data_IF_054021534996
#
_entry.id   IF_054021534996
#
_cell.length_a   1.000
_cell.length_b   1.000
_cell.length_c   1.000
_cell.angle_alpha   90.00
_cell.angle_beta   90.00
_cell.angle_gamma   90.00
#
_symmetry.space_group_name_H-M   'P 1'
#
loop_
_entity.id
_entity.type
_entity.pdbx_description
1 polymer ?
#
# COMPACT_ATOMS: atom_id res chain seq x y z
N UNK A 1 -31.05 75.70 16.95
CA UNK A 1 -30.89 74.09 17.10
C UNK A 1 -29.21 73.53 16.95
N UNK A 2 -28.49 73.51 17.35
CA UNK A 2 -27.17 73.46 16.87
C UNK A 2 -26.80 71.90 16.90
N UNK A 3 -26.87 71.22 15.90
CA UNK A 3 -26.14 70.19 15.46
C UNK A 3 -24.81 69.66 16.19
N UNK A 4 -24.54 69.15 16.77
CA UNK A 4 -23.29 68.27 17.36
C UNK A 4 -22.72 67.09 16.15
N UNK A 5 -22.08 67.45 15.14
CA UNK A 5 -21.21 66.37 14.47
C UNK A 5 -20.09 65.71 15.42
N UNK A 6 -20.58 64.53 15.88
CA UNK A 6 -19.39 63.38 16.67
C UNK A 6 -18.74 63.42 15.36
N UNK A 7 -17.45 64.30 15.24
CA UNK A 7 -16.60 63.30 14.52
C UNK A 7 -15.88 61.57 14.90
N UNK A 8 -16.31 60.81 14.34
CA UNK A 8 -15.64 59.68 14.36
C UNK A 8 -13.96 59.67 14.19
N UNK A 9 -13.92 59.29 15.21
CA UNK A 9 -12.06 59.27 14.92
C UNK A 9 -11.75 58.03 14.48
N UNK A 10 -11.43 58.14 13.42
CA UNK A 10 -10.53 57.17 12.36
C UNK A 10 -9.90 56.50 13.23
N UNK A 11 -9.53 54.90 13.86
CA UNK A 11 -8.37 54.78 14.26
C UNK A 11 -8.03 53.77 12.95
N UNK A 12 -6.52 54.93 13.04
CA UNK A 12 -5.15 53.85 11.64
C UNK A 12 -4.98 52.67 12.58
N UNK A 13 -4.42 51.80 11.85
CA UNK A 13 -4.25 50.80 12.41
C UNK A 13 -2.56 50.74 12.80
N UNK A 14 -2.44 50.25 13.81
CA UNK A 14 -1.11 50.12 14.75
C UNK A 14 0.10 49.55 14.00
N UNK A 15 1.12 49.73 14.25
CA UNK A 15 2.42 48.97 13.83
C UNK A 15 2.15 47.71 14.45
N UNK A 16 1.49 47.68 15.72
CA UNK A 16 1.58 46.17 16.27
C UNK A 16 0.52 45.58 15.68
N UNK A 17 -0.92 45.76 15.08
CA UNK A 17 -1.86 44.92 14.71
C UNK A 17 -1.22 44.68 13.49
N UNK A 18 -0.10 45.52 12.72
CA UNK A 18 0.14 44.67 11.14
C UNK A 18 1.15 43.59 11.34
N UNK A 19 2.09 43.83 12.67
CA UNK A 19 2.93 42.58 12.93
C UNK A 19 2.19 41.91 13.37
N UNK A 20 1.36 41.67 14.33
CA UNK A 20 0.66 40.62 14.81
C UNK A 20 -0.11 39.81 13.69
N UNK A 21 -0.65 40.83 12.39
CA UNK A 21 -0.96 39.61 11.13
C UNK A 21 -0.51 38.90 10.34
N UNK A 22 0.88 39.65 10.36
CA UNK A 22 2.07 38.95 9.56
C UNK A 22 2.19 37.86 10.35
N UNK A 23 2.44 37.60 11.94
CA UNK A 23 2.94 37.11 12.56
C UNK A 23 1.94 35.13 12.57
N UNK A 24 0.20 36.20 12.63
CA UNK A 24 -0.62 34.66 12.49
C UNK A 24 -0.24 33.97 10.71
N UNK A 25 -0.36 34.86 9.89
CA UNK A 25 0.07 34.62 8.28
C UNK A 25 1.10 33.50 8.27
N UNK A 26 2.22 34.07 8.90
CA UNK A 26 3.51 33.41 8.86
C UNK A 26 3.21 31.90 9.77
N UNK A 27 2.60 31.76 10.43
CA UNK A 27 2.37 30.70 11.25
C UNK A 27 1.28 29.78 10.39
N UNK A 28 0.10 30.20 9.93
CA UNK A 28 -0.44 29.44 8.87
C UNK A 28 -0.10 29.05 7.63
N UNK A 29 0.88 29.48 7.11
CA UNK A 29 1.82 29.43 6.19
C UNK A 29 2.63 28.02 6.34
N UNK A 30 3.51 28.56 7.63
CA UNK A 30 4.55 27.24 8.01
C UNK A 30 3.42 25.93 8.03
N UNK A 31 2.32 26.39 9.35
CA UNK A 31 1.75 25.08 9.31
C UNK A 31 1.00 24.41 8.33
N UNK A 32 0.69 25.20 7.22
CA UNK A 32 0.06 24.57 5.70
C UNK A 32 1.35 24.10 5.10
N UNK A 33 2.72 24.13 5.32
CA UNK A 33 3.52 23.76 4.60
C UNK A 33 3.88 22.25 4.88
N UNK A 34 3.71 22.26 6.07
CA UNK A 34 4.23 21.21 7.40
C UNK A 34 2.94 20.27 7.10
N UNK A 35 2.06 20.28 6.23
CA UNK A 35 0.59 19.16 6.42
C UNK A 35 1.22 18.69 5.29
N UNK A 36 1.45 19.77 3.97
CA UNK A 36 1.33 19.15 2.66
C UNK A 36 2.40 18.28 2.70
N UNK A 37 3.84 18.38 3.43
CA UNK A 37 4.81 17.51 3.00
C UNK A 37 4.44 16.33 4.04
N UNK A 38 3.77 16.54 5.22
CA UNK A 38 3.02 14.85 5.92
C UNK A 38 2.14 14.18 4.85
N UNK A 39 1.08 14.79 4.44
CA UNK A 39 0.41 14.56 2.86
C UNK A 39 0.58 14.22 1.68
N UNK A 40 2.46 14.75 1.52
CA UNK A 40 3.39 14.02 0.06
C UNK A 40 3.86 12.51 0.78
N UNK A 41 4.41 12.43 1.96
CA UNK A 41 5.21 11.22 2.37
C UNK A 41 4.06 10.31 2.64
N UNK A 42 3.02 10.26 2.86
CA UNK A 42 1.86 9.44 2.88
C UNK A 42 1.29 9.06 1.78
N UNK A 43 1.16 9.50 0.80
CA UNK A 43 0.79 9.53 -0.83
C UNK A 43 1.79 8.13 -1.20
N UNK A 44 2.99 8.79 -1.23
CA UNK A 44 4.65 7.82 -1.26
C UNK A 44 4.31 6.64 -0.48
N UNK A 45 4.11 6.35 0.39
CA UNK A 45 4.27 5.35 1.58
C UNK A 45 2.91 4.17 1.03
N UNK A 46 1.64 4.96 0.64
CA UNK A 46 0.76 4.33 0.14
C UNK A 46 0.99 3.71 -1.61
N UNK A 47 1.72 4.91 -2.17
CA UNK A 47 1.96 4.22 -3.36
C UNK A 47 2.69 2.83 -3.42
N UNK A 48 4.06 3.01 -2.52
CA UNK A 48 4.95 1.88 -1.96
C UNK A 48 4.42 0.71 -1.77
N UNK A 49 3.21 0.65 -1.03
CA UNK A 49 2.38 -0.71 -0.59
C UNK A 49 1.52 -0.97 -1.50
N UNK A 50 0.71 -0.33 -2.60
CA UNK A 50 0.20 -0.73 -3.61
C UNK A 50 0.79 -1.45 -4.63
N UNK A 51 2.35 -0.99 -4.75
CA UNK A 51 3.41 -1.53 -5.76
C UNK A 51 3.80 -2.96 -5.04
N UNK A 52 4.31 -3.28 -3.72
CA UNK A 52 4.43 -4.12 -3.24
C UNK A 52 3.46 -5.33 -3.12
N UNK A 53 1.68 -4.96 -3.13
CA UNK A 53 0.99 -5.88 -3.15
C UNK A 53 1.13 -6.26 -4.90
N UNK A 54 0.85 -5.35 -5.83
CA UNK A 54 1.19 -5.42 -7.22
C UNK A 54 2.29 -7.19 -7.36
N UNK A 55 3.47 -6.99 -6.52
CA UNK A 55 4.47 -7.56 -6.75
C UNK A 55 4.21 -9.26 -5.98
N UNK A 56 3.19 -9.34 -4.86
CA UNK A 56 2.56 -10.26 -4.41
C UNK A 56 1.41 -10.84 -5.07
N UNK A 57 0.32 -10.16 -5.80
CA UNK A 57 -0.57 -10.87 -6.54
C UNK A 57 0.22 -11.31 -7.82
N UNK A 58 1.38 -11.19 -8.24
CA UNK A 58 2.41 -11.60 -9.36
C UNK A 58 2.66 -12.39 -9.08
N UNK A 59 3.27 -12.67 -7.88
CA UNK A 59 3.77 -14.23 -7.55
C UNK A 59 2.73 -15.11 -7.30
N UNK A 60 1.45 -15.14 -6.11
CA UNK A 60 0.33 -15.84 -5.98
C UNK A 60 0.21 -16.09 -7.50
N UNK A 61 -0.15 -15.20 -8.33
CA UNK A 61 -0.77 -15.60 -9.82
C UNK A 61 0.26 -16.55 -10.34
N UNK A 62 1.57 -16.42 -10.61
CA UNK A 62 2.19 -17.69 -10.77
C UNK A 62 1.81 -18.64 -10.06
N UNK A 63 1.86 -18.54 -9.12
CA UNK A 63 1.68 -19.98 -8.13
C UNK A 63 0.49 -20.84 -8.68
N UNK A 64 -0.60 -20.13 -8.89
CA UNK A 64 -2.23 -20.66 -9.59
C UNK A 64 -1.77 -21.51 -10.45
N UNK A 65 -1.05 -20.67 -11.18
CA UNK A 65 -1.27 -21.31 -13.18
C UNK A 65 -0.09 -22.59 -13.17
N UNK A 66 0.58 -22.99 -12.15
CA UNK A 66 1.40 -23.70 -12.02
C UNK A 66 0.48 -24.94 -12.05
N UNK A 67 0.90 -26.32 -13.12
CA UNK A 67 0.02 -27.22 -13.29
C UNK A 67 -0.16 -28.19 -12.16
N UNK A 68 0.86 -28.02 -11.32
CA UNK A 68 0.53 -28.88 -9.87
C UNK A 68 0.85 -27.92 -8.92
N UNK A 69 0.09 -28.53 -7.77
CA UNK A 69 -0.12 -27.96 -6.49
C UNK A 69 1.41 -27.58 -5.88
N UNK A 70 1.71 -26.28 -5.81
CA UNK A 70 3.38 -26.43 -5.05
C UNK A 70 3.54 -27.56 -4.20
N UNK A 71 5.40 -27.50 -4.26
CA UNK A 71 5.70 -28.23 -3.32
C UNK A 71 5.63 -27.38 -1.32
N UNK A 72 5.78 -27.89 -0.44
CA UNK A 72 6.15 -27.01 0.68
C UNK A 72 7.53 -26.48 0.84
N UNK A 73 7.59 -25.49 1.29
CA UNK A 73 8.58 -25.21 1.70
C UNK A 73 8.61 -23.52 1.84
N UNK A 74 10.10 -23.04 1.65
CA UNK A 74 10.21 -21.34 0.95
C UNK A 74 11.07 -20.81 0.38
N UNK A 75 10.52 -20.10 -0.55
CA UNK A 75 11.35 -19.38 -1.50
C UNK A 75 11.42 -17.97 -1.67
N UNK A 76 12.52 -17.33 -1.71
CA UNK A 76 12.69 -15.65 -1.68
C UNK A 76 13.21 -15.33 -3.23
N UNK A 77 13.31 -14.36 -3.50
CA UNK A 77 13.43 -13.22 -4.72
C UNK A 77 13.41 -12.14 -4.47
N UNK A 78 13.71 -11.39 -5.47
CA UNK A 78 13.76 -10.18 -6.03
C UNK A 78 12.41 -9.75 -7.43
N UNK A 79 11.51 -8.63 -6.91
CA UNK A 79 10.79 -8.35 -8.71
C UNK A 79 10.83 -6.99 -8.29
N UNK A 80 11.38 -6.36 -9.95
CA UNK A 80 11.72 -4.65 -10.26
C UNK A 80 9.94 -4.61 -10.43
N UNK A 81 9.41 -3.50 -9.76
CA UNK A 81 7.96 -2.81 -9.81
C UNK A 81 8.14 -1.19 -9.91
N UNK A 82 7.51 -1.04 -10.47
CA UNK A 82 7.46 0.69 -10.68
C UNK A 82 8.84 1.67 -11.07
N UNK A 83 9.66 1.41 -11.18
CA UNK A 83 11.04 1.65 -11.07
C UNK A 83 11.51 1.18 -9.68
N UNK A 84 11.19 0.60 -8.82
CA UNK A 84 11.99 -0.46 -7.35
C UNK A 84 11.97 -1.31 -7.66
N UNK A 85 12.66 -1.78 -6.96
CA UNK A 85 13.23 -3.01 -6.42
C UNK A 85 12.89 -3.71 -5.70
N UNK A 86 11.68 -5.18 -5.37
CA UNK A 86 11.45 -5.23 -3.92
C UNK A 86 11.82 -6.73 -4.14
N UNK A 87 11.68 -7.35 -2.54
CA UNK A 87 12.20 -8.61 -2.21
C UNK A 87 11.28 -9.12 -1.84
N UNK A 88 11.07 -10.31 -1.94
CA UNK A 88 9.23 -10.80 -1.60
C UNK A 88 10.33 -12.24 -1.12
N UNK A 89 9.19 -13.22 0.24
CA UNK A 89 9.68 -14.12 0.42
C UNK A 89 8.37 -14.81 0.40
N UNK A 90 8.07 -15.94 0.06
CA UNK A 90 6.71 -17.11 0.07
C UNK A 90 7.63 -18.30 0.57
N UNK A 91 6.68 -18.94 1.54
CA UNK A 91 6.21 -19.73 2.55
C UNK A 91 4.60 -20.37 2.08
N UNK A 92 5.30 -22.12 1.77
CA UNK A 92 4.21 -23.10 1.89
C UNK A 92 4.23 -23.75 2.69
N UNK A 93 2.80 -23.93 3.41
CA UNK A 93 2.44 -25.44 3.97
C UNK A 93 1.71 -25.87 3.75
N UNK A 94 1.66 -26.90 4.46
CA UNK A 94 0.51 -28.24 3.72
C UNK A 94 -0.83 -27.46 4.98
N UNK A 95 -2.27 -27.46 4.04
CA UNK A 95 -3.32 -27.18 4.52
C UNK A 95 -3.92 -28.23 5.11
N UNK A 96 -5.16 -27.31 5.78
CA UNK A 96 -6.17 -28.72 6.49
C UNK A 96 -6.81 -30.03 5.66
N UNK A 97 -6.54 -29.85 4.32
CA UNK A 97 -6.83 -31.48 3.75
C UNK A 97 -5.46 -31.27 2.83
N UNK A 98 -5.00 -32.57 2.02
CA UNK A 98 -3.92 -32.91 1.64
C UNK A 98 -3.86 -32.33 0.33
N UNK A 99 -5.28 -32.16 -0.73
CA UNK A 99 -4.90 -31.18 -1.31
C UNK A 99 -4.87 -30.21 -1.68
N UNK A 100 -5.04 -29.31 -0.22
CA UNK A 100 -4.83 -27.97 -0.02
C UNK A 100 -3.53 -27.33 0.38
N UNK A 101 -3.09 -26.46 0.02
CA UNK A 101 -1.61 -25.53 0.51
C UNK A 101 -1.77 -24.09 1.06
N UNK A 102 -0.92 -24.10 2.00
CA UNK A 102 -1.12 -22.37 2.51
C UNK A 102 -0.13 -21.65 1.74
N UNK A 103 -0.25 -20.29 1.38
CA UNK A 103 0.48 -19.62 0.77
C UNK A 103 0.71 -18.34 1.66
N UNK A 104 2.05 -18.12 1.95
CA UNK A 104 2.40 -16.57 2.37
C UNK A 104 3.21 -16.53 1.60
N UNK A 105 3.01 -14.71 0.69
CA UNK A 105 3.81 -13.86 0.69
C UNK A 105 4.07 -12.50 1.28
N UNK A 106 5.23 -12.56 1.58
CA UNK A 106 5.99 -11.34 2.28
C UNK A 106 6.88 -10.65 1.08
N UNK A 107 6.38 -9.26 1.00
CA UNK A 107 7.03 -8.32 0.46
C UNK A 107 7.67 -7.18 0.82
N UNK A 108 8.96 -6.51 0.83
CA UNK A 108 9.66 -6.04 1.46
C UNK A 108 10.33 -4.98 0.51
N UNK A 109 10.76 -3.72 1.16
CA UNK A 109 11.23 -2.83 -0.20
C UNK A 109 13.12 -3.02 -0.10
N UNK A 110 13.55 -3.99 1.30
CA UNK A 110 15.04 -4.36 0.98
C UNK A 110 14.79 -5.82 1.55
N UNK A 111 15.82 -6.71 1.58
CA UNK A 111 16.13 -7.80 1.48
C UNK A 111 16.24 -8.54 2.60
N UNK A 112 16.69 -7.56 3.93
CA UNK A 112 16.22 -8.24 5.61
C UNK A 112 14.95 -7.08 6.31
N UNK A 113 14.58 -6.28 5.23
CA UNK A 113 13.71 -5.27 5.47
C UNK A 113 12.23 -5.29 6.15
N UNK A 114 11.42 -4.63 6.62
CA UNK A 114 9.98 -5.24 7.43
C UNK A 114 9.43 -5.88 6.44
N UNK A 115 8.23 -6.22 6.09
CA UNK A 115 7.41 -6.51 5.13
C UNK A 115 6.43 -5.52 5.00
N UNK A 116 6.61 -4.93 3.66
CA UNK A 116 4.96 -4.06 3.27
C UNK A 116 3.61 -4.15 3.62
N UNK A 117 3.84 -5.97 2.53
CA UNK A 117 2.77 -6.36 2.60
C UNK A 117 2.85 -7.75 2.66
N UNK A 118 1.77 -8.56 3.75
CA UNK A 118 1.82 -10.24 3.86
C UNK A 118 0.60 -10.69 2.99
N UNK A 119 0.25 -11.41 1.47
CA UNK A 119 -0.82 -12.18 1.17
C UNK A 119 -0.69 -13.03 1.58
N UNK A 120 -1.85 -13.85 1.91
CA UNK A 120 -1.75 -15.00 2.75
C UNK A 120 -3.04 -15.66 1.90
N UNK A 121 -3.03 -16.62 1.49
CA UNK A 121 -4.23 -17.58 0.22
C UNK A 121 -3.85 -19.08 0.88
N UNK A 122 -4.92 -19.83 -0.13
CA UNK A 122 -4.85 -21.05 0.20
C UNK A 122 -5.02 -21.73 -1.63
N UNK A 123 -4.36 -22.52 -1.80
CA UNK A 123 -4.54 -23.12 -3.10
C UNK A 123 -5.06 -24.75 -3.07
N UNK A 124 -6.15 -25.19 -3.86
CA UNK A 124 -6.00 -26.10 -3.92
C UNK A 124 -6.35 -26.88 -4.80
N UNK A 125 -5.30 -27.94 -4.86
CA UNK A 125 -5.49 -28.62 -6.68
C UNK A 125 -6.64 -29.01 -7.37
N UNK A 126 -6.87 -28.83 -8.44
CA UNK A 126 -8.46 -28.70 -9.24
C UNK A 126 -8.38 -30.11 -9.46
N UNK A 127 -9.95 -30.21 -8.89
CA UNK A 127 -10.39 -31.68 -8.67
C UNK A 127 -10.39 -31.88 -9.70
N UNK A 128 -10.06 -32.11 -10.87
CA UNK A 128 -10.42 -33.28 -12.15
C UNK A 128 -10.73 -34.20 -12.05
N UNK A 129 -12.02 -34.77 -12.65
CA UNK A 129 -12.70 -36.01 -12.40
C UNK A 129 -12.12 -36.96 -12.61
N UNK A 130 -11.30 -37.92 -12.32
CA UNK A 130 -10.57 -38.90 -12.80
C UNK A 130 -11.53 -39.81 -13.83
N UNK A 131 -12.72 -39.66 -13.76
CA UNK A 131 -13.58 -40.09 -14.86
C UNK A 131 -13.72 -39.44 -16.43
N UNK A 132 -13.10 -38.67 -16.41
CA UNK A 132 -13.04 -38.09 -17.96
C UNK A 132 -12.13 -39.26 -18.95
N UNK A 133 -10.70 -39.80 -18.44
CA UNK A 133 -10.04 -40.46 -19.28
C UNK A 133 -10.56 -41.96 -19.64
N UNK A 134 -11.34 -42.50 -18.52
CA UNK A 134 -11.69 -43.61 -18.69
C UNK A 134 -12.94 -44.12 -20.03
N UNK A 135 -13.19 -42.82 -20.33
CA UNK A 135 -14.55 -43.07 -21.42
C UNK A 135 -14.00 -43.07 -23.17
N UNK A 136 -12.51 -43.34 -23.19
CA UNK A 136 -11.89 -42.82 -24.49
C UNK A 136 -10.96 -44.23 -25.11
N UNK A 137 -11.55 -45.06 -24.64
CA UNK A 137 -11.32 -46.55 -24.52
C UNK A 137 -12.47 -46.56 -26.34
N UNK A 138 -11.35 -46.76 -27.01
CA UNK A 138 -11.27 -46.70 -28.79
C UNK A 138 -10.72 -48.09 -28.59
N UNK A 139 -11.43 -49.57 -29.02
CA UNK A 139 -10.82 -50.09 -30.03
C UNK A 139 -10.20 -50.10 -30.76
#
# INVERSE_FOLDING_TARGET
MSARHAASRAHGFTLLEVVVALLIVALGLAAAVELTTLAAGNALTLQQKTLADWVAMNRLATLRTASALPAAGSATGHAPMGGSTFYWREEISGGALPQVRNVSISVSAKADGPALVTLRSSLAAALVPAAANAAMGVP
#
